data_IF_609550973825
#
_entry.id   IF_609550973825
#
_cell.length_a   1.000
_cell.length_b   1.000
_cell.length_c   1.000
_cell.angle_alpha   90.00
_cell.angle_beta   90.00
_cell.angle_gamma   90.00
#
_symmetry.space_group_name_H-M   'P 1'
#
loop_
_entity.id
_entity.type
_entity.pdbx_description
1 polymer ?
#
# COMPACT_ATOMS: atom_id res chain seq x y z
N UNK A 1 5.86 -26.64 -13.48
CA UNK A 1 7.00 -25.45 -12.98
C UNK A 1 8.34 -25.55 -13.33
N UNK A 2 9.30 -25.23 -13.67
CA UNK A 2 10.21 -25.09 -13.95
C UNK A 2 11.52 -24.95 -12.54
N UNK A 3 12.54 -25.20 -12.32
CA UNK A 3 13.63 -24.91 -11.03
C UNK A 3 13.45 -23.88 -10.74
N UNK A 4 13.49 -22.52 -11.91
CA UNK A 4 13.71 -21.13 -11.47
C UNK A 4 12.30 -20.82 -10.79
N UNK A 5 11.04 -21.46 -11.44
CA UNK A 5 9.94 -20.56 -10.71
C UNK A 5 9.70 -21.23 -9.47
N UNK A 6 10.20 -22.53 -8.44
CA UNK A 6 10.23 -23.11 -7.25
C UNK A 6 10.88 -22.16 -6.52
N UNK A 7 12.32 -21.87 -6.85
CA UNK A 7 13.30 -20.81 -6.31
C UNK A 7 12.60 -19.38 -5.88
N UNK A 8 11.44 -18.59 -7.24
CA UNK A 8 11.66 -17.38 -7.05
C UNK A 8 9.46 -18.10 -6.43
N UNK A 9 9.36 -18.96 -5.83
CA UNK A 9 8.35 -19.40 -4.75
C UNK A 9 8.33 -19.41 -3.58
N UNK A 10 9.30 -19.74 -3.63
CA UNK A 10 10.38 -19.94 -2.18
C UNK A 10 10.69 -18.91 -1.79
N UNK A 11 11.28 -17.65 -2.39
CA UNK A 11 11.49 -16.19 -2.22
C UNK A 11 10.47 -15.80 -1.67
N UNK A 12 9.04 -16.17 -2.56
CA UNK A 12 7.87 -15.05 -2.36
C UNK A 12 7.59 -15.76 -1.21
N UNK A 13 7.52 -16.90 -0.68
CA UNK A 13 7.07 -17.55 0.75
C UNK A 13 7.66 -16.70 2.09
N UNK A 14 9.11 -16.42 2.05
CA UNK A 14 9.93 -15.99 2.58
C UNK A 14 9.17 -14.32 2.66
N UNK A 15 8.61 -13.99 2.05
CA UNK A 15 8.41 -12.52 1.83
C UNK A 15 9.38 -11.67 1.81
N UNK A 16 10.61 -11.88 1.14
CA UNK A 16 11.69 -11.25 0.77
C UNK A 16 11.58 -10.62 -0.93
N UNK A 17 10.32 -10.66 -1.34
CA UNK A 17 10.10 -9.93 -2.93
C UNK A 17 9.40 -9.18 -3.16
N UNK A 18 9.18 -7.98 -3.25
CA UNK A 18 8.54 -6.83 -3.48
C UNK A 18 8.05 -6.97 -4.80
N UNK A 19 6.52 -7.80 -4.69
CA UNK A 19 5.78 -7.63 -5.95
C UNK A 19 4.42 -6.86 -5.48
N UNK A 20 3.85 -6.59 -6.93
CA UNK A 20 2.06 -6.11 -6.78
C UNK A 20 1.27 -7.13 -6.68
N UNK A 21 1.72 -8.33 -6.89
CA UNK A 21 0.62 -9.01 -6.79
C UNK A 21 1.57 -10.57 -6.61
N UNK A 22 0.49 -11.81 -6.45
CA UNK A 22 1.29 -12.97 -6.71
C UNK A 22 2.19 -13.14 -7.95
N UNK A 23 3.01 -14.28 -7.95
CA UNK A 23 3.87 -14.29 -8.99
C UNK A 23 3.06 -14.46 -10.45
N UNK A 24 3.05 -14.18 -11.71
CA UNK A 24 2.03 -14.39 -12.55
C UNK A 24 1.93 -16.07 -13.34
N UNK A 25 3.31 -16.88 -12.89
CA UNK A 25 3.09 -18.28 -13.10
C UNK A 25 1.86 -19.07 -12.81
N UNK A 26 1.81 -18.31 -11.17
CA UNK A 26 1.18 -19.13 -10.41
C UNK A 26 -0.46 -19.47 -11.08
N UNK A 27 -0.28 -18.20 -12.04
CA UNK A 27 -1.92 -18.02 -12.68
C UNK A 27 -2.27 -19.29 -13.35
N UNK A 28 -1.84 -19.48 -14.05
CA UNK A 28 -1.43 -20.56 -15.14
C UNK A 28 -1.41 -21.97 -14.68
N UNK A 29 -0.18 -22.10 -13.78
CA UNK A 29 -0.09 -23.57 -13.07
C UNK A 29 -1.45 -23.61 -11.98
N UNK A 30 -1.90 -23.33 -11.37
CA UNK A 30 -2.84 -23.15 -10.16
C UNK A 30 -4.57 -23.67 -10.18
N UNK A 31 -4.96 -24.63 -10.03
CA UNK A 31 -6.54 -24.13 -9.88
C UNK A 31 -7.53 -23.03 -8.98
N UNK A 32 -8.50 -22.38 -9.29
CA UNK A 32 -9.03 -20.71 -8.94
C UNK A 32 -9.30 -20.85 -7.43
N UNK A 33 -9.35 -22.39 -6.88
CA UNK A 33 -9.77 -22.27 -5.47
C UNK A 33 -7.68 -21.59 -4.84
N UNK A 34 -7.30 -22.27 -5.12
CA UNK A 34 -5.78 -22.15 -4.77
C UNK A 34 -5.39 -20.72 -5.28
N UNK A 35 -5.69 -20.48 -6.48
CA UNK A 35 -4.95 -18.97 -6.68
C UNK A 35 -6.18 -17.97 -5.95
N UNK A 36 -7.04 -18.08 -5.41
CA UNK A 36 -7.88 -17.29 -4.36
C UNK A 36 -7.32 -17.42 -3.01
N UNK A 37 -6.88 -18.61 -2.95
CA UNK A 37 -5.87 -18.47 -1.47
C UNK A 37 -4.81 -18.00 -1.37
N UNK A 38 -4.08 -17.83 -2.67
CA UNK A 38 -2.67 -17.08 -2.89
C UNK A 38 -2.87 -15.80 -2.54
N UNK A 39 -4.07 -15.58 -3.68
CA UNK A 39 -4.53 -13.80 -3.60
C UNK A 39 -4.74 -13.40 -1.99
N UNK A 40 -5.34 -14.23 -1.21
CA UNK A 40 -5.71 -13.22 0.31
C UNK A 40 -4.34 -13.88 1.32
N UNK A 41 -2.94 -14.82 0.82
CA UNK A 41 -2.04 -14.80 1.06
C UNK A 41 -1.17 -13.69 0.90
N UNK A 42 -1.34 -13.24 -0.42
CA UNK A 42 -0.47 -11.96 -0.94
C UNK A 42 -1.15 -10.61 -0.16
N UNK A 43 -1.83 -10.43 -0.03
CA UNK A 43 -2.78 -9.10 0.69
C UNK A 43 -2.48 -9.01 2.16
N UNK A 44 -2.12 -10.40 3.14
CA UNK A 44 -2.25 -10.48 4.33
C UNK A 44 -1.03 -10.34 5.01
N UNK A 45 -0.42 -11.41 4.18
CA UNK A 45 1.14 -11.59 4.50
C UNK A 45 2.40 -10.82 3.94
N UNK A 46 2.13 -10.54 2.58
CA UNK A 46 3.39 -10.20 1.75
C UNK A 46 3.22 -8.88 1.54
N UNK A 47 1.81 -8.06 1.33
CA UNK A 47 1.70 -6.58 1.35
C UNK A 47 2.21 -6.17 2.88
N UNK A 48 2.74 -4.94 2.85
CA UNK A 48 2.75 -4.07 3.68
C UNK A 48 1.71 -3.10 4.13
N UNK A 49 0.81 -2.88 4.90
CA UNK A 49 -0.26 -2.20 5.23
C UNK A 49 0.31 -1.18 6.33
N UNK A 50 0.04 0.14 6.28
CA UNK A 50 0.38 1.58 6.84
C UNK A 50 -1.56 1.99 7.33
N UNK A 51 -1.92 2.37 8.31
CA UNK A 51 -3.37 2.78 9.02
C UNK A 51 -3.06 4.16 9.32
N UNK A 52 -3.41 4.78 9.06
CA UNK A 52 -3.49 6.07 9.54
C UNK A 52 -4.69 6.87 10.01
N UNK A 53 -5.38 7.28 10.99
CA UNK A 53 -6.04 7.66 11.67
C UNK A 53 -7.13 8.69 10.88
N UNK A 54 -7.88 9.17 11.06
CA UNK A 54 -8.30 10.04 9.92
C UNK A 54 -9.09 10.92 10.91
N UNK A 55 -8.74 12.39 11.21
CA UNK A 55 -10.12 12.87 12.50
C UNK A 55 -11.24 13.08 11.70
N UNK A 56 -12.18 12.68 12.34
CA UNK A 56 -13.66 13.09 12.19
C UNK A 56 -14.00 14.85 11.49
N UNK A 57 -13.54 15.43 11.61
CA UNK A 57 -13.10 16.99 10.77
C UNK A 57 -12.86 16.98 9.77
N UNK A 58 -11.87 15.56 8.80
CA UNK A 58 -11.90 15.84 7.81
C UNK A 58 -13.01 15.39 6.97
N UNK A 59 -13.84 16.08 6.52
CA UNK A 59 -15.49 15.15 5.68
C UNK A 59 -14.88 14.64 4.74
N UNK A 60 -14.31 13.46 4.46
CA UNK A 60 -13.82 12.57 3.09
C UNK A 60 -15.15 12.00 2.92
N UNK A 61 -15.17 11.69 1.34
CA UNK A 61 -16.70 11.17 1.08
C UNK A 61 -16.20 9.86 1.27
N UNK A 62 -17.26 8.41 1.40
CA UNK A 62 -17.21 7.01 1.58
C UNK A 62 -16.61 6.55 0.43
N UNK A 63 -16.56 7.15 -0.92
CA UNK A 63 -15.88 6.34 -1.71
C UNK A 63 -15.56 7.07 -2.64
N UNK A 64 -14.29 7.89 -1.75
CA UNK A 64 -13.25 8.71 -2.48
C UNK A 64 -12.56 8.11 -3.46
N UNK A 65 -11.94 8.62 -4.54
CA UNK A 65 -11.36 7.96 -5.63
C UNK A 65 -9.61 7.81 -5.47
N UNK A 66 -8.94 7.29 -5.61
CA UNK A 66 -7.36 7.24 -4.73
C UNK A 66 -6.62 8.61 -5.31
N UNK A 67 -7.09 8.94 -6.69
CA UNK A 67 -6.89 10.33 -7.22
C UNK A 67 -6.60 11.56 -6.78
N UNK A 68 -8.12 11.76 -5.82
CA UNK A 68 -8.66 12.74 -5.58
C UNK A 68 -7.99 12.61 -3.74
N UNK A 69 -7.64 11.81 -2.84
CA UNK A 69 -7.05 11.54 -1.92
C UNK A 69 -5.23 11.78 -2.18
N UNK A 70 -4.52 11.20 -3.42
CA UNK A 70 -3.63 11.60 -4.03
C UNK A 70 -3.35 12.82 -3.97
N UNK A 71 -4.53 14.03 -4.25
CA UNK A 71 -4.25 15.24 -4.92
C UNK A 71 -4.32 15.71 -3.11
N UNK A 72 -5.04 15.36 -2.39
CA UNK A 72 -5.16 16.05 -1.18
C UNK A 72 -4.05 16.13 -0.48
N UNK A 73 -3.55 14.68 -0.34
CA UNK A 73 -2.10 14.48 0.51
C UNK A 73 -1.22 15.09 -0.37
N UNK A 74 -1.01 15.48 -1.56
CA UNK A 74 0.26 16.17 -2.32
C UNK A 74 -0.09 17.60 -1.97
N UNK A 75 -1.12 17.96 -1.84
CA UNK A 75 -1.59 19.68 -1.79
C UNK A 75 -1.18 19.95 -0.38
N UNK A 76 -1.67 19.19 0.06
CA UNK A 76 -1.32 19.27 1.76
C UNK A 76 0.41 19.42 2.64
N UNK A 77 1.08 18.84 1.51
CA UNK A 77 2.33 18.21 2.16
C UNK A 77 3.52 18.58 1.33
N UNK A 78 2.95 18.86 -0.14
CA UNK A 78 4.03 19.71 -1.08
C UNK A 78 4.18 20.69 -1.39
N UNK A 79 4.18 21.65 -0.28
CA UNK A 79 4.23 23.44 -0.25
C UNK A 79 5.73 23.48 -0.59
N UNK A 80 7.14 22.44 0.16
CA UNK A 80 8.61 22.63 -0.26
C UNK A 80 8.93 21.52 -0.91
N UNK A 81 10.26 21.86 -1.79
CA UNK A 81 10.82 20.99 -2.60
C UNK A 81 11.39 20.09 -1.67
N UNK A 82 11.68 19.81 -0.30
CA UNK A 82 11.63 18.55 -0.10
C UNK A 82 10.33 17.56 0.43
N UNK A 83 9.24 18.27 0.67
CA UNK A 83 7.85 18.03 0.51
C UNK A 83 7.15 17.33 -0.92
N UNK A 84 7.60 18.06 -1.75
CA UNK A 84 7.66 17.31 -3.18
C UNK A 84 8.19 16.05 -3.61
N UNK A 85 9.42 16.09 -3.02
CA UNK A 85 10.42 15.02 -3.11
C UNK A 85 9.58 13.68 -2.23
N UNK A 86 9.14 14.23 -1.31
CA UNK A 86 8.68 13.01 -0.34
C UNK A 86 6.96 12.48 -0.67
N UNK A 87 6.43 13.56 -1.04
CA UNK A 87 5.13 12.95 -1.62
C UNK A 87 5.67 12.32 -3.62
N UNK A 88 6.32 12.52 -4.24
CA UNK A 88 6.97 11.53 -5.06
C UNK A 88 7.42 10.43 -4.43
N UNK A 89 7.98 10.26 -3.76
CA UNK A 89 8.31 8.90 -3.32
C UNK A 89 7.08 8.41 -2.37
N UNK A 90 6.38 8.49 -1.86
CA UNK A 90 5.12 8.04 -1.19
C UNK A 90 4.67 7.10 -2.64
N UNK A 91 4.11 8.19 -3.05
CA UNK A 91 3.23 7.78 -4.66
C UNK A 91 3.78 6.71 -5.45
N UNK A 92 5.32 6.75 -5.47
CA UNK A 92 5.73 5.86 -6.11
C UNK A 92 6.00 4.28 -5.42
N UNK A 93 6.35 4.56 -4.01
CA UNK A 93 5.91 3.32 -2.96
C UNK A 93 4.47 2.41 -2.62
N UNK A 94 3.34 3.75 -2.53
CA UNK A 94 2.28 3.19 -1.78
C UNK A 94 1.52 2.60 -3.48
N UNK A 95 1.39 1.28 -3.27
CA UNK A 95 0.22 0.79 -4.57
C UNK A 95 -0.89 1.08 -4.43
N UNK A 96 -1.77 1.09 -3.26
CA UNK A 96 -2.57 1.43 -2.78
C UNK A 96 -3.14 2.48 -1.52
N UNK A 97 -4.10 3.26 -1.82
CA UNK A 97 -4.67 4.08 -0.98
C UNK A 97 -6.47 4.29 -0.56
N UNK A 98 -6.59 3.79 0.69
CA UNK A 98 -8.51 3.38 0.54
C UNK A 98 -8.71 4.11 1.66
N UNK A 99 -9.83 4.39 1.46
CA UNK A 99 -10.42 5.20 3.36
C UNK A 99 -11.92 4.15 3.07
N UNK A 100 -12.00 3.45 4.26
CA UNK A 100 -13.11 3.31 4.81
C UNK A 100 -14.11 3.64 5.01
N UNK A 101 -14.25 5.30 4.40
CA UNK A 101 -15.61 5.77 4.72
C UNK A 101 -15.57 6.14 5.87
N UNK A 102 -15.19 6.01 7.21
CA UNK A 102 -15.13 6.52 8.21
C UNK A 102 -13.98 7.38 9.14
N UNK A 103 -12.79 6.61 9.15
CA UNK A 103 -11.78 7.05 10.33
C UNK A 103 -10.63 6.47 9.96
N UNK A 104 -10.44 5.68 8.95
CA UNK A 104 -9.11 4.84 8.67
C UNK A 104 -8.89 5.03 7.43
N UNK A 105 -7.73 5.21 7.08
CA UNK A 105 -6.96 5.61 5.51
C UNK A 105 -5.57 4.56 5.57
N UNK A 106 -6.13 3.71 4.61
CA UNK A 106 -4.88 2.39 5.17
C UNK A 106 -4.01 2.74 3.53
N UNK A 107 -2.86 3.04 3.42
CA UNK A 107 -1.96 3.18 2.79
C UNK A 107 -0.92 1.12 2.50
N UNK A 108 -1.37 0.93 1.26
CA UNK A 108 -0.84 -0.62 1.14
C UNK A 108 0.75 -0.67 -0.10
N UNK A 109 1.50 -1.52 0.89
CA UNK A 109 3.10 -0.83 -0.09
C UNK A 109 3.23 -2.49 -0.58
N UNK A 110 4.20 -2.73 -1.30
CA UNK A 110 4.24 -4.29 -2.14
C UNK A 110 5.15 -5.06 -1.32
N UNK A 111 5.90 -4.50 0.21
CA UNK A 111 6.38 -5.16 1.19
C UNK A 111 6.02 -4.67 2.19
N UNK A 112 6.66 -5.18 3.61
CA UNK A 112 6.27 -4.91 4.50
C UNK A 112 7.70 -4.02 4.96
N UNK A 113 8.69 -4.68 4.37
CA UNK A 113 10.38 -3.40 4.43
C UNK A 113 10.06 -2.29 3.57
N UNK A 114 9.08 -2.29 2.38
CA UNK A 114 9.09 -0.70 2.20
C UNK A 114 8.18 -0.17 2.76
N UNK A 115 6.82 -1.01 3.27
CA UNK A 115 6.47 -0.20 4.76
C UNK A 115 6.74 0.12 5.77
N UNK A 116 8.02 -0.07 6.35
CA UNK A 116 8.37 0.25 7.23
C UNK A 116 9.67 1.69 7.56
N UNK A 117 9.49 1.94 5.77
CA UNK A 117 10.44 3.47 5.31
C UNK A 117 9.18 4.17 5.77
N UNK A 118 7.88 4.58 5.91
CA UNK A 118 6.83 4.96 5.90
C UNK A 118 6.51 4.82 7.88
N UNK A 119 6.22 3.97 8.40
CA UNK A 119 6.29 3.68 9.74
C UNK A 119 6.52 4.82 10.14
N UNK A 120 5.08 5.48 11.44
CA UNK A 120 5.43 6.69 12.26
C UNK A 120 5.52 8.06 11.27
N UNK A 121 5.46 7.80 9.99
CA UNK A 121 5.72 9.17 8.80
C UNK A 121 4.21 10.10 9.44
N UNK A 122 4.51 10.68 9.84
CA UNK A 122 3.37 12.51 9.96
C UNK A 122 3.29 12.97 8.29
N UNK A 123 2.17 13.17 8.01
CA UNK A 123 1.80 13.56 7.13
C UNK A 123 0.40 14.90 7.19
N UNK A 124 0.08 15.46 6.15
CA UNK A 124 -1.27 16.42 5.99
C UNK A 124 -2.13 16.01 5.60
N UNK A 125 -3.75 15.89 5.95
CA UNK A 125 -4.20 15.39 5.01
C UNK A 125 -5.55 16.61 5.24
N UNK A 126 -6.32 17.93 4.38
CA UNK A 126 -6.82 18.98 4.52
C UNK A 126 -6.38 19.86 5.78
N UNK A 127 -5.19 19.89 6.02
CA UNK A 127 -4.90 20.62 7.59
C UNK A 127 -4.84 20.04 8.40
N UNK A 128 -4.71 18.64 8.59
CA UNK A 128 -5.31 18.01 9.84
C UNK A 128 -3.79 17.07 9.32
N UNK A 129 -2.94 17.09 10.37
CA UNK A 129 -1.67 15.97 11.03
C UNK A 129 -2.54 14.66 11.44
N UNK A 130 -2.26 13.37 10.08
CA UNK A 130 -2.10 12.30 10.28
C UNK A 130 -1.09 11.77 10.17
N UNK A 131 -0.80 10.56 10.93
CA UNK A 131 0.32 9.46 11.51
C UNK A 131 0.31 8.28 11.04
N UNK A 132 1.16 7.26 10.12
CA UNK A 132 1.02 6.40 9.91
C UNK A 132 1.26 5.25 10.61
N UNK A 133 0.82 4.50 11.04
CA UNK A 133 1.26 3.26 12.24
C UNK A 133 0.88 1.34 11.10
#
# INVERSE_FOLDING_TARGET
MTTEELEALSVYVERQLDLPGPPTFLSFTIPALKRAAMMAYHSEQVEGKLIADVPARVRLGRNISRGFLLRELTAANAQSEEGKRRMRNLIKAAQRIVFDGNHTLTFVFMSRVAAAKWENAEMKLRNCAIQLH
#
